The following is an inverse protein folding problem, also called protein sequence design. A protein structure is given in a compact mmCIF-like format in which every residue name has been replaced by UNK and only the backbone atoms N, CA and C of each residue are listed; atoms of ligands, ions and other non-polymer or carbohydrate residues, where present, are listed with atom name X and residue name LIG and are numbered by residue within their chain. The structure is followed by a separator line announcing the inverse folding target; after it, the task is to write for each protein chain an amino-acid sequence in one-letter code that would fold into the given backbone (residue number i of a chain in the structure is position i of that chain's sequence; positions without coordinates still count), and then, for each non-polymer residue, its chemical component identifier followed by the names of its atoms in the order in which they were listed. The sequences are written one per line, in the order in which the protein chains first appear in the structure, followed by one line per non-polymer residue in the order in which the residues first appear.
data_IF_801353950513
#
_entry.id   IF_801353950513
#
_cell.length_a   1.000
_cell.length_b   1.000
_cell.length_c   1.000
_cell.angle_alpha   90.00
_cell.angle_beta   90.00
_cell.angle_gamma   90.00
#
_symmetry.space_group_name_H-M   'P 1'
#
loop_
_entity.id
_entity.type
_entity.pdbx_description
1 polymer ?
#
# COMPACT_ATOMS: atom_id res chain seq x y z
N UNK A 1 -2.22 -25.73 -5.47
CA UNK A 1 -2.25 -24.27 -5.87
C UNK A 1 -1.83 -24.15 -7.18
N UNK A 2 -2.35 -23.68 -7.93
CA UNK A 2 -2.17 -23.34 -9.68
C UNK A 2 -1.44 -22.19 -9.59
N UNK A 3 0.30 -21.98 -10.19
CA UNK A 3 0.77 -20.81 -10.26
C UNK A 3 -0.15 -19.78 -11.52
N UNK A 4 -0.66 -19.83 -12.58
CA UNK A 4 -1.11 -19.18 -13.56
C UNK A 4 -2.37 -19.01 -12.71
N UNK A 5 -3.12 -19.60 -12.06
CA UNK A 5 -4.54 -18.75 -11.81
C UNK A 5 -3.76 -17.51 -10.81
N UNK A 6 -2.77 -17.75 -9.73
CA UNK A 6 -1.90 -16.75 -8.68
C UNK A 6 -1.21 -15.40 -9.56
N UNK A 7 -1.43 -15.91 -10.94
CA UNK A 7 -0.38 -14.94 -11.81
C UNK A 7 -1.57 -13.77 -12.17
N UNK A 8 -2.49 -14.48 -12.75
CA UNK A 8 -4.04 -13.93 -12.92
C UNK A 8 -4.45 -13.08 -12.06
N UNK A 9 -4.71 -13.77 -10.88
CA UNK A 9 -4.88 -12.67 -9.70
C UNK A 9 -3.75 -11.34 -9.88
N UNK A 10 -3.08 -11.36 -9.30
CA UNK A 10 -1.65 -10.73 -8.95
C UNK A 10 -1.70 -9.42 -10.38
N UNK A 11 -2.24 -10.28 -11.83
CA UNK A 11 -2.17 -9.05 -12.98
C UNK A 11 -3.70 -8.35 -12.69
N UNK A 12 -4.46 -8.77 -12.05
CA UNK A 12 -5.97 -7.93 -12.23
C UNK A 12 -5.78 -6.96 -10.67
N UNK A 13 -5.36 -7.89 -9.16
CA UNK A 13 -4.58 -6.80 -8.66
C UNK A 13 -4.19 -5.21 -8.91
N UNK A 14 -2.81 -5.10 -10.00
CA UNK A 14 -2.13 -4.46 -10.18
C UNK A 14 -2.79 -3.40 -10.97
N UNK A 15 -4.02 -3.76 -11.70
CA UNK A 15 -5.02 -2.92 -12.63
C UNK A 15 -5.65 -2.40 -12.10
N UNK A 16 -6.27 -3.04 -11.30
CA UNK A 16 -7.20 -2.30 -10.42
C UNK A 16 -6.56 -0.80 -9.48
N UNK A 17 -5.24 -1.40 -8.73
CA UNK A 17 -5.28 -0.55 -7.99
C UNK A 17 -3.85 0.79 -8.74
N UNK A 18 -3.81 0.76 -10.31
CA UNK A 18 -3.08 1.13 -11.31
C UNK A 18 -4.27 2.12 -10.99
N UNK A 19 -5.69 1.95 -12.37
CA UNK A 19 -6.71 2.98 -12.16
C UNK A 19 -6.84 3.91 -11.28
N UNK A 20 -7.29 3.12 -10.22
CA UNK A 20 -6.85 3.83 -9.02
C UNK A 20 -6.65 4.89 -7.97
N UNK A 21 -5.37 4.72 -8.48
CA UNK A 21 -4.27 5.35 -7.84
C UNK A 21 -4.05 6.38 -9.06
N UNK A 22 -4.55 6.37 -10.08
CA UNK A 22 -3.88 7.36 -11.76
C UNK A 22 -2.39 6.95 -12.12
N UNK A 23 -2.23 5.95 -11.46
CA UNK A 23 -1.15 5.02 -11.85
C UNK A 23 -0.93 4.25 -13.15
N UNK A 24 0.64 3.74 -13.69
CA UNK A 24 0.63 3.18 -14.73
C UNK A 24 0.79 1.49 -14.61
N UNK A 25 0.12 0.31 -15.03
CA UNK A 25 0.94 -0.76 -14.77
C UNK A 25 2.03 -1.09 -15.44
N UNK A 26 3.40 -1.32 -15.58
CA UNK A 26 4.50 -1.67 -16.08
C UNK A 26 4.52 -2.88 -16.35
N UNK A 27 4.06 -3.99 -15.27
CA UNK A 27 4.24 -5.53 -15.04
C UNK A 27 5.96 -5.76 -15.29
N UNK A 28 5.85 -7.52 -15.68
CA UNK A 28 6.81 -8.43 -15.22
C UNK A 28 8.18 -7.78 -15.67
N UNK A 29 8.46 -7.05 -17.08
CA UNK A 29 9.45 -6.71 -17.20
C UNK A 29 9.84 -5.36 -16.55
N UNK A 30 8.93 -4.38 -15.95
CA UNK A 30 9.13 -3.12 -15.29
C UNK A 30 10.12 -3.89 -13.97
N UNK A 31 10.90 -2.43 -13.61
CA UNK A 31 11.42 -2.57 -11.96
C UNK A 31 10.66 -2.07 -11.13
N UNK A 32 9.11 -1.87 -11.06
CA UNK A 32 8.28 -1.64 -10.46
C UNK A 32 6.64 -2.11 -11.20
N UNK A 33 5.68 -2.36 -10.07
CA UNK A 33 4.58 -3.31 -10.58
C UNK A 33 3.63 -2.13 -11.21
N UNK A 34 3.64 -0.67 -10.55
CA UNK A 34 2.43 0.27 -11.20
C UNK A 34 3.86 1.86 -11.08
N UNK A 35 3.97 2.17 -12.14
CA UNK A 35 4.95 3.90 -12.35
C UNK A 35 3.68 4.63 -11.79
N UNK A 36 4.04 5.60 -10.46
CA UNK A 36 2.94 6.57 -10.84
C UNK A 36 4.40 8.33 -10.81
N UNK A 37 3.54 9.28 -10.88
CA UNK A 37 4.28 10.48 -10.87
C UNK A 37 5.69 10.85 -9.94
N UNK A 38 4.82 10.19 -8.38
CA UNK A 38 5.65 10.81 -7.21
C UNK A 38 6.00 9.67 -6.67
N UNK A 39 5.46 8.31 -7.32
CA UNK A 39 5.66 6.82 -6.49
C UNK A 39 6.01 5.94 -7.39
N UNK A 40 6.59 4.67 -6.72
CA UNK A 40 7.03 3.72 -7.58
C UNK A 40 6.61 2.52 -6.23
N UNK A 41 5.33 2.06 -7.16
CA UNK A 41 4.75 1.27 -6.40
C UNK A 41 4.80 -0.47 -6.63
N UNK A 42 5.45 -1.64 -5.63
CA UNK A 42 5.45 -2.47 -5.75
C UNK A 42 3.95 -3.17 -5.23
N UNK A 43 3.32 -3.92 -5.55
CA UNK A 43 1.76 -4.54 -4.93
C UNK A 43 2.19 -5.70 -4.76
N UNK A 44 1.76 -5.92 -3.55
CA UNK A 44 1.58 -7.60 -2.98
C UNK A 44 0.35 -8.14 -2.04
N UNK A 45 -0.51 -9.27 -3.31
CA UNK A 45 -1.86 -9.35 -3.06
C UNK A 45 -1.47 -10.98 -1.91
N UNK A 46 -2.29 -11.23 -0.57
CA UNK A 46 -2.06 -11.94 0.42
C UNK A 46 -3.30 -12.34 0.83
N UNK A 47 -3.56 -13.90 1.14
CA UNK A 47 -4.72 -13.89 1.60
C UNK A 47 -4.71 -13.72 3.97
N UNK A 48 -3.00 -13.43 4.34
CA UNK A 48 -2.84 -13.18 5.35
C UNK A 48 -1.82 -11.88 5.30
N UNK A 49 -1.99 -11.14 6.28
CA UNK A 49 -0.97 -10.07 6.10
C UNK A 49 -0.62 -9.88 8.07
N UNK A 50 0.74 -9.74 8.74
CA UNK A 50 0.99 -9.67 9.70
C UNK A 50 0.45 -8.36 10.48
N UNK A 51 0.85 -7.75 9.93
CA UNK A 51 0.05 -6.10 10.23
C UNK A 51 -1.35 -5.81 10.31
N UNK A 52 -1.72 -6.48 9.38
CA UNK A 52 -3.38 -6.38 9.14
C UNK A 52 -3.89 -6.56 10.80
N UNK A 53 -3.22 -7.43 11.52
CA UNK A 53 -3.84 -7.38 13.18
C UNK A 53 -3.20 -5.91 14.29
N UNK A 54 -2.27 -5.97 13.96
CA UNK A 54 -2.05 -4.22 14.40
C UNK A 54 -2.25 -3.52 14.20
N UNK A 55 -2.78 -3.53 12.52
CA UNK A 55 -3.59 -2.28 11.84
C UNK A 55 -4.91 -2.02 12.75
N UNK A 56 -4.97 -3.14 12.56
CA UNK A 56 -7.19 -3.51 13.23
C UNK A 56 -6.97 -2.88 14.65
N UNK A 57 -5.43 -2.95 15.40
CA UNK A 57 -5.71 -2.51 16.82
C UNK A 57 -5.97 -0.91 16.88
N UNK A 58 -5.25 -0.22 15.85
CA UNK A 58 -5.09 0.91 15.44
C UNK A 58 -6.34 1.61 15.34
N UNK A 59 -7.05 0.74 14.53
CA UNK A 59 -8.25 1.27 14.34
C UNK A 59 -9.31 0.91 15.56
N UNK A 60 -9.16 0.12 16.26
CA UNK A 60 -10.17 0.48 17.44
C UNK A 60 -10.01 1.36 18.36
N UNK A 61 -8.67 1.62 18.55
CA UNK A 61 -8.19 2.54 19.65
C UNK A 61 -8.46 4.06 19.38
N UNK A 62 -8.17 4.26 17.56
CA UNK A 62 -8.74 5.28 17.10
C UNK A 62 -10.11 6.36 17.51
N UNK A 63 -9.44 7.57 17.89
CA UNK A 63 -10.55 8.86 18.49
C UNK A 63 -11.70 9.06 17.23
N UNK A 64 -12.38 9.52 17.02
CA UNK A 64 -13.26 9.85 15.99
C UNK A 64 -12.12 11.27 15.66
N UNK A 65 -12.71 11.44 13.90
CA UNK A 65 -12.18 12.35 13.15
C UNK A 65 -10.37 12.31 13.40
N UNK A 66 -9.78 11.13 14.07
CA UNK A 66 -8.42 10.94 13.23
C UNK A 66 -7.94 9.80 12.42
N UNK A 67 -7.13 9.43 11.83
CA UNK A 67 -6.93 8.62 11.10
C UNK A 67 -6.05 7.54 11.70
N UNK A 68 -6.35 5.92 11.61
CA UNK A 68 -5.58 5.26 12.24
C UNK A 68 -4.34 4.95 11.41
N UNK A 69 -2.65 4.76 12.25
CA UNK A 69 -1.83 4.40 11.50
C UNK A 69 -1.05 3.52 12.26
N UNK A 70 -0.39 2.81 11.90
CA UNK A 70 1.10 2.35 12.71
C UNK A 70 1.99 2.66 11.99
N UNK A 71 3.00 2.89 13.08
CA UNK A 71 4.50 2.87 12.68
C UNK A 71 5.08 1.93 13.65
N UNK A 72 5.86 1.18 12.91
CA UNK A 72 6.72 0.06 12.32
C UNK A 72 8.05 0.72 12.69
N UNK A 73 8.66 0.64 14.00
CA UNK A 73 10.28 0.93 13.69
C UNK A 73 10.76 -0.65 13.65
N UNK A 74 11.87 -0.54 13.43
CA UNK A 74 12.94 -2.22 13.29
C UNK A 74 14.08 -1.92 14.21
N UNK A 75 14.29 -2.36 15.43
CA UNK A 75 15.48 -2.56 16.50
C UNK A 75 16.79 -2.05 15.76
N UNK A 76 17.29 -1.06 16.39
CA UNK A 76 18.72 -1.22 15.57
C UNK A 76 19.07 -0.18 14.28
N UNK A 77 17.87 0.03 13.73
CA UNK A 77 17.62 1.13 12.33
C UNK A 77 17.51 2.45 12.84
N UNK A 78 17.55 3.63 12.22
CA UNK A 78 17.91 4.89 12.56
C UNK A 78 15.91 4.98 12.14
N UNK A 79 15.44 5.83 12.97
CA UNK A 79 14.03 6.58 12.79
C UNK A 79 13.94 7.06 11.46
N UNK A 80 14.84 7.44 10.66
CA UNK A 80 14.07 8.06 9.29
C UNK A 80 13.70 6.85 7.99
N UNK A 81 13.80 5.54 8.72
CA UNK A 81 13.28 4.32 8.04
C UNK A 81 12.30 3.59 8.68
N UNK A 82 11.60 4.46 9.62
CA UNK A 82 10.25 3.37 10.03
C UNK A 82 9.91 3.64 8.85
N UNK A 83 8.68 2.43 9.00
CA UNK A 83 7.54 2.25 8.18
C UNK A 83 6.24 2.85 8.45
N UNK A 84 5.55 3.32 7.65
CA UNK A 84 4.07 3.71 8.09
C UNK A 84 3.16 2.55 7.48
N UNK A 85 2.27 2.27 8.27
CA UNK A 85 1.11 1.45 7.72
C UNK A 85 -0.28 2.05 7.61
N UNK A 86 -1.03 2.14 6.55
CA UNK A 86 -2.63 2.75 7.00
C UNK A 86 -3.59 2.16 5.65
N UNK A 87 -4.51 2.52 5.57
CA UNK A 87 -5.34 2.19 4.70
C UNK A 87 -5.11 3.43 3.03
N UNK A 88 -5.10 2.12 2.17
CA UNK A 88 -5.35 2.70 1.00
C UNK A 88 -6.01 3.97 0.75
N UNK A 89 -7.31 3.81 1.32
CA UNK A 89 -8.47 4.94 1.50
C UNK A 89 -7.87 6.63 1.78
N UNK A 90 -7.20 6.44 3.36
CA UNK A 90 -6.44 7.31 3.70
C UNK A 90 -5.53 7.96 3.02
N UNK A 91 -4.67 6.63 2.72
CA UNK A 91 -3.65 7.45 1.99
C UNK A 91 -3.95 8.30 0.44
N UNK A 92 -4.98 7.67 0.06
CA UNK A 92 -5.15 8.13 -1.58
C UNK A 92 -6.25 9.79 -1.26
N UNK A 93 -7.21 9.89 0.06
CA UNK A 93 -7.46 10.99 0.50
C UNK A 93 -6.02 11.95 0.69
N UNK A 94 -5.24 11.60 1.51
CA UNK A 94 -4.19 12.22 1.29
C UNK A 94 -3.06 12.23 0.27
N UNK A 95 -3.07 11.93 -0.79
CA UNK A 95 -2.31 12.47 -2.11
C UNK A 95 -3.49 13.28 -2.47
N UNK A 96 -4.97 13.25 -2.84
CA UNK A 96 -5.58 14.12 -3.39
C UNK A 96 -5.58 15.54 -2.45
N UNK A 97 -4.80 15.87 -1.16
CA UNK A 97 -4.59 16.62 -0.46
C UNK A 97 -2.79 17.34 -0.96
N UNK A 98 -2.07 16.32 -1.46
CA UNK A 98 -0.67 16.89 -1.77
C UNK A 98 -0.86 17.15 -3.48
N UNK A 99 -1.96 18.41 -3.72
CA UNK A 99 -1.68 19.34 -4.92
C UNK A 99 -0.71 19.24 -5.58
N UNK A 100 -0.56 18.50 -7.04
CA UNK A 100 0.28 18.21 -7.66
C UNK A 100 1.29 19.43 -7.54
N UNK A 101 2.39 19.61 -7.67
CA UNK A 101 3.40 20.06 -8.01
C UNK A 101 3.75 19.83 -9.22
#
# INVERSE_FOLDING_TARGET
MNPNQNRKRGKRIERDLAKRLGGKRVGILGKTDISHAVFSFEVKGRVKFVAEKWFQQAVRNCEEGKIPAVIVHVTGQHHGNDYVIMQLKDFEDWLGRVEKC
#
